data_IF_631781757518
#
_entry.id   IF_631781757518
#
_cell.length_a   1.000
_cell.length_b   1.000
_cell.length_c   1.000
_cell.angle_alpha   90.00
_cell.angle_beta   90.00
_cell.angle_gamma   90.00
#
_symmetry.space_group_name_H-M   'P 1'
#
loop_
_entity.id
_entity.type
_entity.pdbx_description
1 polymer ?
#
# COMPACT_ATOMS: atom_id res chain seq x y z
N UNK A 1 50.62 -39.47 -47.70
CA UNK A 1 49.26 -39.44 -47.86
C UNK A 1 48.51 -40.87 -47.34
N UNK A 2 48.82 -42.10 -47.17
CA UNK A 2 48.03 -43.08 -46.78
C UNK A 2 47.88 -42.66 -44.90
N UNK A 3 49.16 -43.16 -44.49
CA UNK A 3 49.69 -43.27 -43.20
C UNK A 3 48.86 -41.83 -42.64
N UNK A 4 49.32 -41.24 -42.85
CA UNK A 4 48.45 -39.70 -42.28
C UNK A 4 46.65 -39.84 -42.64
N UNK A 5 46.18 -40.23 -43.28
CA UNK A 5 44.46 -40.55 -43.78
C UNK A 5 44.06 -42.08 -42.16
N UNK A 6 45.01 -42.57 -42.10
CA UNK A 6 44.69 -43.61 -41.18
C UNK A 6 45.18 -43.18 -39.46
N UNK A 7 46.00 -42.55 -39.21
CA UNK A 7 46.26 -41.69 -38.27
C UNK A 7 45.00 -40.77 -37.68
N UNK A 8 45.09 -39.96 -38.68
CA UNK A 8 43.76 -39.09 -38.60
C UNK A 8 42.40 -39.57 -38.07
N UNK A 9 41.78 -40.70 -38.86
CA UNK A 9 40.83 -41.89 -38.89
C UNK A 9 40.51 -42.19 -37.03
N UNK A 10 42.03 -42.74 -36.87
CA UNK A 10 42.22 -43.56 -35.41
C UNK A 10 42.00 -42.12 -34.70
N UNK A 11 41.97 -41.28 -34.93
CA UNK A 11 42.46 -39.87 -33.77
C UNK A 11 40.64 -39.47 -33.70
N UNK A 12 39.96 -39.13 -34.69
CA UNK A 12 38.61 -38.76 -34.90
C UNK A 12 37.62 -40.29 -34.20
N UNK A 13 37.93 -41.67 -34.88
CA UNK A 13 37.22 -43.16 -34.27
C UNK A 13 37.58 -43.01 -32.37
N UNK A 14 38.70 -42.32 -31.96
CA UNK A 14 39.36 -42.10 -30.37
C UNK A 14 38.48 -41.37 -29.61
N UNK A 15 38.20 -40.07 -30.56
CA UNK A 15 37.19 -39.03 -30.05
C UNK A 15 35.49 -39.37 -30.12
N UNK A 16 35.15 -40.24 -30.56
CA UNK A 16 33.53 -40.73 -31.20
C UNK A 16 32.90 -41.39 -29.84
N UNK A 17 33.62 -41.87 -29.43
CA UNK A 17 33.24 -42.48 -27.92
C UNK A 17 32.76 -41.40 -26.58
N UNK A 18 34.30 -40.68 -26.73
CA UNK A 18 34.12 -39.44 -25.65
C UNK A 18 32.25 -38.52 -25.85
N UNK A 19 32.38 -38.66 -27.18
CA UNK A 19 31.36 -37.25 -27.77
C UNK A 19 29.93 -38.04 -27.38
N UNK A 20 29.82 -39.55 -27.97
CA UNK A 20 28.97 -40.19 -27.60
C UNK A 20 28.36 -40.04 -25.90
N UNK A 21 29.63 -40.32 -25.05
CA UNK A 21 29.30 -40.40 -23.56
C UNK A 21 28.66 -38.92 -22.86
N UNK A 22 29.18 -37.58 -23.30
CA UNK A 22 29.11 -36.73 -23.05
C UNK A 22 27.67 -36.28 -23.76
N UNK A 23 26.73 -36.96 -24.73
CA UNK A 23 25.71 -36.81 -25.31
C UNK A 23 25.01 -37.41 -24.11
N UNK A 24 24.99 -38.79 -23.90
CA UNK A 24 23.93 -39.60 -23.20
C UNK A 24 23.79 -38.65 -21.52
N UNK A 25 25.03 -38.19 -21.38
CA UNK A 25 25.05 -37.33 -20.21
C UNK A 25 24.19 -36.01 -20.34
N UNK A 26 24.41 -35.38 -21.30
CA UNK A 26 23.00 -34.12 -21.77
C UNK A 26 21.71 -34.98 -21.42
N UNK A 27 21.85 -35.61 -22.43
CA UNK A 27 20.20 -36.65 -22.49
C UNK A 27 19.70 -36.85 -20.95
N UNK A 28 20.42 -37.60 -20.07
CA UNK A 28 20.04 -37.80 -18.90
C UNK A 28 19.92 -36.83 -17.62
N UNK A 29 20.44 -35.34 -18.28
CA UNK A 29 20.23 -33.88 -17.52
C UNK A 29 18.70 -33.37 -17.76
N UNK A 30 18.64 -33.70 -19.00
CA UNK A 30 17.03 -33.01 -19.92
C UNK A 30 16.16 -33.12 -18.89
N UNK A 31 15.79 -34.49 -17.88
CA UNK A 31 14.06 -34.11 -17.12
C UNK A 31 14.67 -33.94 -15.68
N UNK A 32 15.92 -34.14 -15.84
CA UNK A 32 15.77 -33.04 -14.25
C UNK A 32 15.69 -31.13 -14.73
N UNK A 33 16.06 -30.91 -15.73
CA UNK A 33 15.70 -29.40 -16.16
C UNK A 33 14.31 -29.02 -16.33
N UNK A 34 13.62 -30.30 -16.79
CA UNK A 34 12.04 -30.08 -17.06
C UNK A 34 11.75 -29.79 -16.08
N UNK A 35 11.96 -30.62 -14.50
CA UNK A 35 11.31 -30.21 -13.45
C UNK A 35 11.61 -29.18 -12.83
N UNK A 36 13.02 -29.07 -12.80
CA UNK A 36 13.18 -27.73 -11.72
C UNK A 36 12.70 -26.49 -12.39
N UNK A 37 12.42 -26.29 -14.09
CA UNK A 37 11.45 -25.44 -15.24
C UNK A 37 10.15 -25.46 -14.56
N UNK A 38 9.41 -26.70 -13.85
CA UNK A 38 7.94 -26.75 -13.54
C UNK A 38 7.77 -26.53 -12.23
N UNK A 39 8.99 -26.48 -11.24
CA UNK A 39 9.24 -26.00 -10.10
C UNK A 39 9.52 -24.70 -9.97
N UNK A 40 9.99 -24.15 -10.79
CA UNK A 40 10.20 -22.59 -10.86
C UNK A 40 9.04 -21.46 -11.51
N UNK A 41 8.02 -22.24 -12.30
CA UNK A 41 6.87 -21.81 -12.47
C UNK A 41 5.86 -21.56 -11.88
N UNK A 42 5.85 -23.04 -10.67
CA UNK A 42 4.80 -23.20 -9.82
C UNK A 42 5.20 -21.97 -8.85
N UNK A 43 7.03 -21.81 -8.31
CA UNK A 43 7.07 -20.79 -7.23
C UNK A 43 6.49 -19.40 -8.13
N UNK A 44 6.99 -19.18 -9.11
CA UNK A 44 6.43 -17.75 -9.59
C UNK A 44 4.91 -17.29 -9.30
N UNK A 45 4.03 -18.23 -9.65
CA UNK A 45 3.07 -18.41 -9.74
C UNK A 45 2.25 -18.47 -7.80
N UNK A 46 3.17 -19.06 -7.38
CA UNK A 46 2.90 -18.64 -5.75
C UNK A 46 3.09 -17.41 -5.11
N UNK A 47 4.34 -17.06 -6.00
CA UNK A 47 5.65 -15.04 -5.44
C UNK A 47 3.79 -14.15 -5.99
N UNK A 48 3.37 -14.92 -7.21
CA UNK A 48 2.62 -13.74 -7.95
C UNK A 48 1.24 -13.88 -7.42
N UNK A 49 0.37 -14.84 -6.55
CA UNK A 49 -0.75 -14.69 -6.15
C UNK A 49 -0.30 -13.94 -4.27
N UNK A 50 0.87 -14.63 -4.01
CA UNK A 50 1.06 -13.51 -2.48
C UNK A 50 1.01 -12.41 -2.74
N UNK A 51 2.01 -12.10 -3.89
CA UNK A 51 1.95 -10.05 -3.92
C UNK A 51 0.61 -9.65 -4.01
N UNK A 52 -0.20 -10.46 -5.06
CA UNK A 52 -1.49 -10.02 -5.42
C UNK A 52 -2.33 -10.13 -3.65
N UNK A 53 -2.42 -11.20 -3.20
CA UNK A 53 -2.86 -10.48 -1.64
C UNK A 53 -2.71 -9.98 -0.84
N UNK A 54 -1.24 -9.78 -0.80
CA UNK A 54 -0.68 -8.70 0.03
C UNK A 54 -1.14 -7.12 0.03
N UNK A 55 -1.29 -6.91 -1.84
CA UNK A 55 -2.14 -5.62 -1.96
C UNK A 55 -3.34 -5.84 -2.17
N UNK A 56 -3.56 -6.39 -1.67
CA UNK A 56 -5.29 -6.75 -1.81
C UNK A 56 -5.56 -6.16 -0.01
N UNK A 57 -4.68 -6.54 1.01
CA UNK A 57 -4.76 -6.54 1.97
C UNK A 57 -4.30 -5.06 2.48
N UNK A 58 -2.90 -4.87 1.59
CA UNK A 58 -2.84 -3.53 2.57
C UNK A 58 -3.59 -2.39 1.67
N UNK A 59 -4.54 -2.44 0.42
CA UNK A 59 -5.04 -1.69 -0.18
C UNK A 59 -6.71 -1.39 1.11
N UNK A 60 -7.03 -2.59 1.58
CA UNK A 60 -7.88 -2.66 2.35
C UNK A 60 -7.37 -2.01 4.18
N UNK A 61 -6.90 -2.09 4.61
CA UNK A 61 -5.90 -1.38 5.27
C UNK A 61 -5.70 0.30 4.72
N UNK A 62 -5.53 0.67 4.34
CA UNK A 62 -5.40 1.83 3.41
C UNK A 62 -6.74 2.28 3.70
N UNK A 63 -7.68 1.84 3.36
CA UNK A 63 -8.69 2.23 3.44
C UNK A 63 -9.67 2.12 4.34
N UNK A 64 -9.40 1.80 5.98
CA UNK A 64 -9.52 1.42 7.00
C UNK A 64 -9.10 3.05 7.69
N UNK A 65 -7.53 3.07 7.66
CA UNK A 65 -6.84 3.89 7.93
C UNK A 65 -7.97 5.93 7.69
N UNK A 66 -7.82 5.57 6.25
CA UNK A 66 -8.85 6.89 5.91
C UNK A 66 -10.29 7.41 6.59
N UNK A 67 -10.67 6.08 6.74
CA UNK A 67 -12.53 5.66 7.42
C UNK A 67 -12.32 6.11 9.05
N UNK A 68 -10.95 5.86 9.52
CA UNK A 68 -10.83 5.59 11.21
C UNK A 68 -10.53 7.41 11.17
N UNK A 69 -9.65 8.12 10.34
CA UNK A 69 -8.76 9.68 10.05
C UNK A 69 -10.36 10.22 10.38
N UNK A 70 -11.04 9.84 9.14
CA UNK A 70 -12.66 10.74 8.91
C UNK A 70 -13.56 10.68 10.33
N UNK A 71 -13.19 9.50 10.89
CA UNK A 71 -13.99 9.03 12.03
C UNK A 71 -13.42 10.02 13.31
N UNK A 72 -12.26 10.07 13.71
CA UNK A 72 -11.82 11.01 14.67
C UNK A 72 -11.85 12.17 14.34
N UNK A 73 -12.05 12.73 13.23
CA UNK A 73 -12.49 14.00 12.32
C UNK A 73 -13.96 14.40 12.89
N UNK A 74 -14.80 13.66 12.74
CA UNK A 74 -16.06 13.89 13.28
C UNK A 74 -16.44 13.67 14.87
N UNK A 75 -15.86 13.39 15.23
CA UNK A 75 -15.31 12.97 16.79
C UNK A 75 -15.35 14.33 17.18
N UNK A 76 -13.69 14.57 17.06
CA UNK A 76 -13.19 15.81 17.54
C UNK A 76 -14.77 16.70 16.99
N UNK A 77 -15.29 16.83 15.52
CA UNK A 77 -16.40 17.83 15.27
C UNK A 77 -17.44 17.82 16.67
N UNK A 78 -17.54 16.92 16.96
CA UNK A 78 -19.08 16.65 17.73
C UNK A 78 -18.29 17.31 18.79
N UNK A 79 -17.07 16.71 19.62
CA UNK A 79 -16.85 17.67 21.40
C UNK A 79 -16.76 19.25 20.86
N UNK A 80 -16.41 19.76 20.07
CA UNK A 80 -15.87 20.86 19.94
C UNK A 80 -17.56 21.76 19.75
N UNK A 81 -18.28 21.24 19.14
CA UNK A 81 -19.87 21.48 18.76
C UNK A 81 -20.51 21.58 20.06
N UNK A 82 -20.11 20.52 21.07
CA UNK A 82 -20.59 20.22 22.32
C UNK A 82 -20.18 20.86 23.24
N UNK A 83 -18.82 21.46 23.24
CA UNK A 83 -17.89 22.59 24.17
C UNK A 83 -18.43 23.74 23.57
N UNK A 84 -18.80 24.07 22.46
CA UNK A 84 -19.55 25.73 22.22
C UNK A 84 -21.04 25.91 22.55
N UNK A 85 -21.76 24.78 22.74
CA UNK A 85 -23.17 24.67 23.38
C UNK A 85 -22.98 24.74 25.12
N UNK A 86 -22.31 24.03 25.17
CA UNK A 86 -21.91 24.46 26.80
C UNK A 86 -21.75 25.46 27.53
N UNK A 87 -20.40 26.35 26.45
CA UNK A 87 -20.52 28.11 26.61
C UNK A 87 -21.18 28.74 26.65
N UNK A 88 -22.59 28.45 25.44
CA UNK A 88 -23.76 29.00 25.21
C UNK A 88 -24.80 29.02 26.36
N UNK A 89 -25.70 27.86 26.80
CA UNK A 89 -26.10 27.51 27.49
C UNK A 89 -25.71 27.81 29.18
N UNK A 90 -24.09 27.77 29.29
CA UNK A 90 -23.57 28.68 30.59
C UNK A 90 -24.07 30.31 30.62
N UNK A 91 -23.43 30.60 29.64
CA UNK A 91 -24.07 32.20 29.26
C UNK A 91 -25.42 32.34 29.67
N UNK A 92 -26.31 31.51 29.08
CA UNK A 92 -27.74 31.81 28.97
C UNK A 92 -28.20 31.73 30.63
N UNK A 93 -27.78 30.35 31.33
CA UNK A 93 -27.80 30.33 32.74
C UNK A 93 -27.12 31.66 33.68
N UNK A 94 -26.20 31.49 33.32
CA UNK A 94 -25.50 32.65 34.49
C UNK A 94 -26.12 34.17 34.42
N UNK A 95 -26.46 34.45 32.99
CA UNK A 95 -27.13 35.68 32.85
C UNK A 95 -28.59 36.39 33.63
N UNK A 96 -29.66 34.38 33.48
CA UNK A 96 -30.71 34.75 34.46
C UNK A 96 -30.52 34.60 35.95
N UNK A 97 -29.54 34.18 36.48
CA UNK A 97 -29.52 34.00 37.72
C UNK A 97 -28.42 35.49 38.05
N UNK A 98 -28.05 36.20 37.05
CA UNK A 98 -27.73 37.50 38.24
C UNK A 98 -25.98 37.42 37.93
N UNK A 99 -25.13 36.10 37.43
CA UNK A 99 -23.74 36.14 37.85
C UNK A 99 -23.17 36.35 36.94
N UNK A 100 -22.58 37.48 36.46
CA UNK A 100 -21.72 38.26 35.22
C UNK A 100 -20.70 37.69 35.33
N UNK A 101 -19.94 37.31 36.82
CA UNK A 101 -18.17 36.46 36.18
C UNK A 101 -18.47 35.42 36.06
N UNK A 102 -19.52 34.55 36.04
CA UNK A 102 -19.66 33.50 35.44
C UNK A 102 -19.72 33.41 33.98
N UNK A 103 -20.93 34.04 33.70
CA UNK A 103 -21.33 35.03 32.40
C UNK A 103 -19.96 35.16 31.63
N UNK A 104 -18.86 35.77 32.25
CA UNK A 104 -17.80 36.12 31.62
C UNK A 104 -17.00 35.43 31.31
N UNK A 105 -17.17 34.02 31.97
CA UNK A 105 -15.48 33.01 32.09
C UNK A 105 -16.04 32.21 30.53
N UNK A 106 -18.05 32.14 30.60
CA UNK A 106 -17.89 31.12 29.99
C UNK A 106 -17.95 32.18 28.02
N UNK A 107 -18.00 33.12 28.31
CA UNK A 107 -17.33 34.10 26.95
C UNK A 107 -16.29 34.04 26.77
N UNK A 108 -15.07 34.17 27.69
CA UNK A 108 -13.80 33.95 27.56
C UNK A 108 -13.23 32.36 27.24
N UNK A 109 -14.34 31.43 27.80
CA UNK A 109 -13.55 30.11 27.27
C UNK A 109 -14.35 30.00 25.92
N UNK A 110 -15.29 30.37 25.08
CA UNK A 110 -16.13 30.57 23.98
C UNK A 110 -14.92 31.00 22.71
N UNK A 111 -14.60 32.49 23.03
CA UNK A 111 -13.28 33.15 22.55
C UNK A 111 -12.49 32.44 22.61
N UNK A 112 -11.35 31.35 23.42
CA UNK A 112 -10.22 30.79 23.08
C UNK A 112 -10.88 29.38 22.47
N UNK A 113 -12.02 29.03 21.95
CA UNK A 113 -12.10 28.28 21.01
C UNK A 113 -11.60 28.10 19.52
N UNK A 114 -11.37 27.44 18.72
CA UNK A 114 -10.33 27.56 18.19
C UNK A 114 -11.34 27.90 16.50
N UNK A 115 -11.14 28.97 15.85
CA UNK A 115 -12.17 30.15 15.02
C UNK A 115 -12.58 28.68 13.76
N UNK A 116 -12.18 27.94 13.72
CA UNK A 116 -12.59 26.92 12.65
C UNK A 116 -13.52 25.68 13.34
N UNK A 117 -13.55 25.85 14.85
CA UNK A 117 -14.67 25.02 15.67
C UNK A 117 -16.23 26.18 15.21
N UNK A 118 -15.94 27.36 15.10
CA UNK A 118 -16.71 28.71 14.51
C UNK A 118 -17.55 28.49 13.77
N UNK A 119 -16.96 28.78 12.92
CA UNK A 119 -16.60 28.93 11.22
C UNK A 119 -17.48 27.38 10.70
N UNK A 120 -16.94 26.17 11.01
CA UNK A 120 -17.73 25.01 10.84
C UNK A 120 -19.31 25.18 11.66
N UNK A 121 -19.59 25.41 12.43
CA UNK A 121 -20.96 25.77 13.43
C UNK A 121 -21.70 26.21 12.05
N UNK A 122 -21.32 27.44 11.32
CA UNK A 122 -21.75 27.75 10.36
C UNK A 122 -21.69 27.31 9.14
N UNK A 123 -21.37 26.36 9.11
CA UNK A 123 -21.48 25.98 7.37
C UNK A 123 -22.41 25.08 7.09
N UNK A 124 -23.08 24.28 7.80
CA UNK A 124 -23.94 23.27 7.91
C UNK A 124 -24.12 22.39 6.28
N UNK A 125 -22.71 22.45 5.28
CA UNK A 125 -23.30 21.99 4.04
C UNK A 125 -22.11 21.11 3.94
N UNK A 126 -22.36 19.91 2.98
CA UNK A 126 -21.61 18.77 2.71
C UNK A 126 -20.09 18.98 2.33
N UNK A 127 -19.40 18.32 2.67
CA UNK A 127 -17.79 18.78 2.44
C UNK A 127 -17.65 18.05 0.85
N UNK A 128 -17.81 18.79 -0.16
CA UNK A 128 -16.82 18.16 -1.81
C UNK A 128 -16.01 18.05 -1.46
N UNK A 129 -15.13 17.05 -1.90
CA UNK A 129 -14.02 16.77 -1.82
C UNK A 129 -13.90 16.32 -3.01
N UNK A 130 -13.49 17.03 -3.76
CA UNK A 130 -12.70 17.16 -5.24
C UNK A 130 -11.01 17.06 -5.32
N UNK A 131 -10.28 15.83 -5.74
CA UNK A 131 -9.20 16.54 -5.72
C UNK A 131 -8.00 15.55 -5.70
N UNK A 132 -8.08 14.18 -6.73
CA UNK A 132 -7.11 13.38 -7.58
C UNK A 132 -5.43 13.25 -6.56
N UNK A 133 -5.13 12.84 -5.02
CA UNK A 133 -4.01 12.41 -4.38
C UNK A 133 -3.12 11.75 -5.74
N UNK A 134 -1.93 12.61 -6.35
CA UNK A 134 -1.24 12.49 -7.43
C UNK A 134 -0.25 11.43 -6.85
N UNK A 135 -0.04 10.28 -5.88
CA UNK A 135 0.38 9.17 -5.15
C UNK A 135 0.64 8.23 -5.96
N UNK A 136 0.89 8.19 -7.24
CA UNK A 136 1.26 6.95 -8.12
C UNK A 136 1.63 7.67 -9.81
N UNK A 137 2.49 9.12 -9.73
CA UNK A 137 3.01 8.97 -10.98
C UNK A 137 4.73 8.06 -10.72
N UNK A 138 4.97 6.73 -10.76
CA UNK A 138 5.71 5.77 -10.94
C UNK A 138 5.80 5.49 -12.45
N UNK A 139 6.71 5.82 -13.10
CA UNK A 139 6.67 5.57 -14.79
C UNK A 139 7.80 4.26 -14.51
N UNK A 140 6.80 3.05 -14.26
CA UNK A 140 7.62 1.75 -14.33
C UNK A 140 7.99 2.20 -15.98
N UNK A 141 9.15 1.86 -15.75
CA UNK A 141 9.95 1.52 -16.77
C UNK A 141 9.82 0.88 -18.09
N UNK A 142 10.17 1.84 -19.75
CA UNK A 142 10.00 1.53 -20.56
C UNK A 142 11.55 0.52 -20.73
N UNK A 143 12.04 -0.22 -20.33
CA UNK A 143 13.17 -1.00 -20.66
C UNK A 143 12.78 -2.62 -21.55
N UNK A 144 13.38 -2.70 -22.52
CA UNK A 144 13.82 -3.65 -22.88
C UNK A 144 13.50 -5.31 -22.28
#
# INVERSE_FOLDING_TARGET
MQVEVEAALESLLGQQGAVENKMLALQRMGPNLQLIEGDAEQLSGMITFTCNLAENVSSKVRQLDLAKSRLYQAIQRADDILDLKFCMDGVQSALKNEEYEQAAAHIHRYLCLDKSVIELSRQGKEGKVCGRCDVCTVPLHQSV
#
